data_IF_592111437996
#
_entry.id   IF_592111437996
#
_cell.length_a   1.000
_cell.length_b   1.000
_cell.length_c   1.000
_cell.angle_alpha   90.00
_cell.angle_beta   90.00
_cell.angle_gamma   90.00
#
_symmetry.space_group_name_H-M   'P 1'
#
loop_
_entity.id
_entity.type
_entity.pdbx_description
1 polymer ?
#
# COMPACT_ATOMS: atom_id res chain seq x y z
N UNK A 1 3.18 -15.36 -17.04
CA UNK A 1 2.37 -14.27 -17.19
C UNK A 1 3.59 -12.80 -17.30
N UNK A 2 2.93 -12.09 -18.23
CA UNK A 2 4.41 -10.79 -18.44
C UNK A 2 3.66 -9.70 -18.11
N UNK A 3 4.42 -8.73 -16.95
CA UNK A 3 3.59 -7.83 -16.42
C UNK A 3 3.50 -6.75 -18.02
N UNK A 4 3.09 -5.47 -17.89
CA UNK A 4 3.19 -4.42 -18.94
C UNK A 4 4.89 -3.80 -18.74
N UNK A 5 5.56 -4.08 -18.23
CA UNK A 5 6.31 -3.32 -17.65
C UNK A 5 8.00 -4.36 -18.56
N UNK A 6 7.37 -5.65 -19.02
CA UNK A 6 8.43 -6.85 -19.66
C UNK A 6 9.25 -7.79 -18.75
N UNK A 7 8.83 -7.37 -17.07
CA UNK A 7 9.21 -8.33 -16.13
C UNK A 7 8.58 -9.48 -16.46
N UNK A 8 9.30 -10.73 -16.25
CA UNK A 8 8.62 -11.80 -16.01
C UNK A 8 7.63 -12.10 -14.91
N UNK A 9 6.53 -13.19 -15.33
CA UNK A 9 5.55 -13.38 -14.96
C UNK A 9 6.23 -13.61 -13.24
N UNK A 10 4.95 -12.60 -12.61
CA UNK A 10 4.94 -12.55 -11.42
C UNK A 10 4.30 -14.32 -10.55
N UNK A 11 4.82 -14.83 -9.95
CA UNK A 11 4.62 -16.13 -9.38
C UNK A 11 3.06 -16.62 -8.30
N UNK A 12 2.56 -14.94 -8.08
CA UNK A 12 1.50 -14.87 -7.25
C UNK A 12 0.78 -13.80 -8.38
N UNK A 13 -0.07 -14.25 -8.91
CA UNK A 13 -1.25 -13.34 -9.83
C UNK A 13 -1.75 -12.10 -8.99
N UNK A 14 -1.73 -12.12 -7.74
CA UNK A 14 -2.24 -11.46 -6.39
C UNK A 14 -1.13 -9.68 -6.67
N UNK A 15 0.13 -10.28 -7.23
CA UNK A 15 1.06 -9.36 -6.87
C UNK A 15 1.45 -8.63 -7.90
N UNK A 16 0.23 -7.69 -8.72
CA UNK A 16 0.56 -7.14 -9.83
C UNK A 16 1.30 -5.54 -9.95
N UNK A 17 1.41 -4.89 -8.59
CA UNK A 17 2.23 -3.75 -8.69
C UNK A 17 3.18 -3.81 -9.69
N UNK A 18 3.58 -2.58 -10.36
CA UNK A 18 4.60 -2.29 -11.32
C UNK A 18 5.11 -0.86 -10.88
N UNK A 19 6.77 -1.12 -10.36
CA UNK A 19 7.58 -0.18 -9.62
C UNK A 19 7.46 1.08 -10.36
N UNK A 20 6.66 2.23 -10.74
CA UNK A 20 7.24 3.07 -11.46
C UNK A 20 6.93 4.54 -10.27
N UNK A 21 8.31 5.15 -9.89
CA UNK A 21 8.13 6.21 -9.29
C UNK A 21 7.51 7.20 -9.73
N UNK A 22 6.46 8.13 -9.47
CA UNK A 22 6.34 9.34 -10.31
C UNK A 22 7.30 10.61 -9.42
N UNK A 23 8.11 11.39 -10.58
CA UNK A 23 9.41 11.68 -10.16
C UNK A 23 8.46 13.08 -9.96
N UNK A 24 7.31 13.82 -10.37
CA UNK A 24 6.53 14.44 -10.29
C UNK A 24 5.84 14.96 -8.58
N UNK A 25 5.54 14.02 -8.21
CA UNK A 25 4.90 13.92 -6.79
C UNK A 25 6.81 14.30 -5.53
N UNK A 26 5.74 15.81 -5.12
CA UNK A 26 6.98 15.97 -4.10
C UNK A 26 7.09 15.22 -2.91
N UNK A 27 8.16 15.23 -2.10
CA UNK A 27 8.58 14.52 -1.16
C UNK A 27 8.12 15.30 0.01
N UNK A 28 6.94 14.66 1.16
CA UNK A 28 6.54 14.59 2.34
C UNK A 28 7.01 15.45 2.66
N UNK A 29 8.61 15.73 3.48
CA UNK A 29 9.32 16.88 3.97
C UNK A 29 9.21 18.24 3.46
N UNK A 30 8.82 18.33 1.84
CA UNK A 30 8.62 19.80 1.59
C UNK A 30 7.33 20.24 1.16
N UNK A 31 6.06 19.20 1.67
CA UNK A 31 4.65 20.05 1.38
C UNK A 31 4.03 19.19 3.03
N UNK A 32 4.60 19.36 3.85
CA UNK A 32 3.83 18.79 5.59
C UNK A 32 4.68 19.46 6.16
N UNK A 33 3.84 19.92 7.15
CA UNK A 33 4.77 21.08 8.59
C UNK A 33 5.28 19.75 9.47
N UNK A 34 5.65 18.93 9.33
CA UNK A 34 6.03 17.69 9.90
C UNK A 34 7.67 18.05 10.20
N UNK A 35 7.86 18.87 11.30
CA UNK A 35 8.78 19.61 12.29
C UNK A 35 9.93 18.76 12.26
N UNK A 36 11.29 18.61 11.71
CA UNK A 36 12.39 18.24 12.05
C UNK A 36 12.79 18.00 13.64
N UNK A 37 12.37 18.33 14.46
CA UNK A 37 12.79 18.97 15.73
C UNK A 37 11.66 18.09 16.48
N UNK A 38 11.01 17.16 16.01
CA UNK A 38 10.25 16.12 16.95
C UNK A 38 10.88 14.35 17.36
N UNK A 39 12.18 14.96 17.92
CA UNK A 39 12.74 13.60 18.29
C UNK A 39 12.48 13.29 20.06
N UNK A 40 11.57 13.68 19.96
CA UNK A 40 11.12 13.25 21.73
C UNK A 40 9.28 13.50 21.91
N UNK A 41 8.86 13.91 21.16
CA UNK A 41 7.07 13.86 21.36
C UNK A 41 6.56 12.66 19.90
N UNK A 42 7.54 11.98 19.31
CA UNK A 42 7.71 10.77 18.67
C UNK A 42 7.15 9.50 19.59
N UNK A 43 7.86 9.85 20.82
CA UNK A 43 7.36 8.35 21.75
C UNK A 43 5.86 8.64 22.36
N UNK A 44 5.32 10.17 22.31
CA UNK A 44 3.85 10.07 23.04
C UNK A 44 3.09 9.99 22.03
N UNK A 45 2.95 10.34 20.77
CA UNK A 45 2.42 10.40 19.61
C UNK A 45 1.81 9.37 19.07
N UNK A 46 2.31 8.18 18.91
CA UNK A 46 2.52 7.03 18.23
C UNK A 46 1.53 6.47 19.69
N UNK A 47 1.98 6.42 20.90
CA UNK A 47 0.86 5.71 22.23
C UNK A 47 -0.73 6.25 21.42
N UNK A 48 -1.15 7.21 20.91
CA UNK A 48 -2.66 7.84 21.02
C UNK A 48 -2.47 7.35 19.75
N UNK A 49 -2.01 6.36 18.65
CA UNK A 49 -2.47 5.73 17.62
C UNK A 49 -2.96 4.34 17.93
N UNK A 50 -3.37 4.08 18.66
CA UNK A 50 -4.06 2.26 18.97
C UNK A 50 -5.13 2.29 17.28
N UNK A 51 -4.63 1.51 16.83
CA UNK A 51 -5.55 0.53 15.72
C UNK A 51 -7.08 0.61 16.36
N UNK A 52 -7.95 1.92 15.60
CA UNK A 52 -8.57 2.17 15.65
C UNK A 52 -9.88 0.98 15.58
N UNK A 53 -10.35 0.00 15.69
CA UNK A 53 -11.25 -0.78 15.35
C UNK A 53 -11.40 -0.57 14.28
N UNK A 54 -10.89 -0.94 12.97
CA UNK A 54 -12.06 -0.89 11.52
C UNK A 54 -13.35 -1.51 11.26
N UNK A 55 -14.41 -0.42 10.79
CA UNK A 55 -15.25 -1.03 10.79
C UNK A 55 -15.98 -2.04 9.52
N UNK A 56 -15.06 -1.79 8.50
CA UNK A 56 -15.53 -2.41 7.19
C UNK A 56 -14.85 -3.59 7.06
N UNK A 57 -15.56 -4.96 5.91
CA UNK A 57 -15.22 -5.98 6.08
C UNK A 57 -13.83 -5.85 5.37
N UNK A 58 -12.62 -6.63 5.55
CA UNK A 58 -11.44 -6.65 4.54
C UNK A 58 -11.56 -7.44 3.23
N UNK A 59 -10.82 -6.63 2.20
CA UNK A 59 -11.06 -6.69 1.30
C UNK A 59 -10.72 -7.80 0.42
N UNK A 60 -11.24 -8.20 -0.74
CA UNK A 60 -10.61 -9.84 -1.31
C UNK A 60 -10.70 -9.50 -2.85
N UNK A 61 -9.27 -9.37 -2.81
CA UNK A 61 -9.03 -9.53 -4.66
C UNK A 61 -9.14 -10.49 -5.27
N UNK A 62 -9.35 -11.55 -4.74
CA UNK A 62 -9.35 -12.81 -5.71
C UNK A 62 -7.99 -13.09 -6.39
N UNK A 63 -8.14 -13.42 -7.68
CA UNK A 63 -6.99 -13.99 -8.37
C UNK A 63 -7.01 -12.48 -9.25
N UNK A 64 -6.84 -11.46 -9.12
CA UNK A 64 -7.33 -10.20 -9.80
C UNK A 64 -5.88 -9.89 -9.15
N UNK A 65 -5.08 -9.39 -10.71
CA UNK A 65 -3.46 -8.24 -10.46
C UNK A 65 -3.63 -6.81 -10.33
N UNK A 66 -4.97 -6.45 -9.26
CA UNK A 66 -5.28 -5.62 -8.60
C UNK A 66 -4.99 -4.72 -7.40
N UNK A 67 -4.08 -5.25 -6.72
CA UNK A 67 -3.77 -5.02 -5.73
C UNK A 67 -3.40 -3.12 -5.35
N UNK A 68 -3.52 -3.11 -6.42
CA UNK A 68 -3.23 -0.84 -6.50
C UNK A 68 -4.20 -0.57 -6.05
N UNK A 69 -5.41 -0.70 -7.00
CA UNK A 69 -7.15 -0.55 -6.56
C UNK A 69 -7.41 -0.92 -4.88
N UNK A 70 -7.08 -2.24 -4.68
CA UNK A 70 -7.41 -2.87 -3.37
C UNK A 70 -6.64 -2.16 -2.25
N UNK A 71 -5.25 -1.88 -2.32
CA UNK A 71 -4.05 -0.88 -1.55
C UNK A 71 -5.03 0.51 -1.49
N UNK A 72 -5.34 1.22 -2.30
CA UNK A 72 -6.17 2.15 -1.88
C UNK A 72 -7.03 2.39 -1.39
N UNK A 73 -7.80 1.68 -2.05
CA UNK A 73 -9.45 1.27 -1.26
C UNK A 73 -9.16 1.45 0.27
N UNK A 74 -8.29 0.31 0.47
CA UNK A 74 -8.39 0.07 2.39
C UNK A 74 -7.31 1.49 2.63
N UNK A 75 -6.93 2.37 2.05
CA UNK A 75 -6.17 3.57 2.52
C UNK A 75 -7.62 4.31 2.57
N UNK A 76 -8.93 4.22 1.66
CA UNK A 76 -9.98 5.27 1.73
C UNK A 76 -11.03 4.70 2.79
N UNK A 77 -10.99 3.33 3.09
CA UNK A 77 -11.66 3.14 4.13
C UNK A 77 -10.97 2.99 5.83
N UNK A 78 -9.76 3.47 5.63
CA UNK A 78 -8.72 3.80 7.12
C UNK A 78 -8.80 5.03 7.26
N UNK A 79 -8.98 5.52 8.77
CA UNK A 79 -8.76 7.04 9.67
C UNK A 79 -7.68 7.04 8.72
N UNK A 80 -7.96 8.50 8.26
CA UNK A 80 -8.95 9.91 8.41
C UNK A 80 -10.15 9.70 7.53
N UNK A 81 -9.81 8.87 6.47
CA UNK A 81 -10.98 9.11 5.92
C UNK A 81 -12.03 8.36 5.87
N UNK A 82 -12.40 7.09 6.38
CA UNK A 82 -13.31 6.38 6.68
C UNK A 82 -13.93 6.28 5.48
N UNK A 83 -14.26 5.66 4.36
CA UNK A 83 -15.20 5.51 3.38
C UNK A 83 -16.34 4.32 3.40
N UNK A 84 -16.65 3.14 3.31
CA UNK A 84 -17.24 1.89 3.14
C UNK A 84 -17.39 1.88 1.88
N UNK A 85 -16.79 1.41 0.90
CA UNK A 85 -16.71 1.18 -0.77
C UNK A 85 -16.48 -0.54 -0.83
N UNK A 86 -15.82 -1.39 -0.86
CA UNK A 86 -15.62 -2.71 -0.90
C UNK A 86 -15.04 -3.30 -2.52
N UNK A 87 -14.81 -4.37 -2.85
CA UNK A 87 -14.61 -5.29 -3.80
C UNK A 87 -14.90 -4.64 -4.54
N UNK A 88 -15.96 -4.31 -5.10
CA UNK A 88 -16.30 -4.13 -6.24
C UNK A 88 -15.96 -2.59 -6.71
N UNK A 89 -16.06 -1.87 -6.00
CA UNK A 89 -15.39 -0.53 -6.07
C UNK A 89 -13.68 -0.38 -6.04
N UNK A 90 -13.33 -1.43 -5.53
CA UNK A 90 -11.87 -1.48 -5.80
C UNK A 90 -11.05 -1.89 -6.99
N UNK A 91 -11.94 -3.24 -7.34
CA UNK A 91 -12.24 -3.98 -8.73
C UNK A 91 -11.92 -2.82 -9.94
N UNK A 92 -13.13 -1.99 -9.86
CA UNK A 92 -13.46 -0.68 -10.51
C UNK A 92 -12.23 0.19 -10.93
N UNK A 93 -11.96 0.86 -9.73
CA UNK A 93 -10.90 1.65 -9.38
C UNK A 93 -9.36 1.48 -9.98
N UNK A 94 -9.34 0.04 -9.34
CA UNK A 94 -8.02 -0.68 -10.79
C UNK A 94 -7.91 -0.26 -12.00
N UNK A 95 -9.07 -1.42 -12.49
CA UNK A 95 -9.60 -0.93 -14.28
C UNK A 95 -9.44 0.66 -14.70
N UNK A 96 -9.64 1.65 -13.66
CA UNK A 96 -9.62 2.95 -14.31
C UNK A 96 -8.07 3.19 -14.19
N UNK A 97 -7.40 3.24 -13.00
CA UNK A 97 -5.82 3.64 -12.58
C UNK A 97 -5.41 2.68 -13.79
N UNK A 98 -5.51 1.59 -14.51
CA UNK A 98 -4.93 1.02 -16.19
C UNK A 98 -5.10 1.71 -16.79
N UNK A 99 -6.65 2.42 -17.23
CA UNK A 99 -6.85 2.97 -18.55
C UNK A 99 -5.86 4.35 -18.14
N UNK A 100 -5.43 4.50 -17.09
CA UNK A 100 -4.55 5.97 -16.62
C UNK A 100 -3.46 5.62 -17.11
N UNK A 101 -2.84 4.56 -16.85
CA UNK A 101 -1.35 4.36 -17.08
C UNK A 101 -0.57 3.95 -18.13
N UNK A 102 0.77 4.44 -18.42
CA UNK A 102 1.88 4.43 -19.90
C UNK A 102 1.29 3.15 -20.53
N UNK A 103 1.15 1.80 -19.85
CA UNK A 103 0.95 0.94 -20.39
C UNK A 103 -0.21 0.40 -21.18
N UNK A 104 -0.49 -0.03 -22.36
CA UNK A 104 -1.42 -0.52 -23.48
C UNK A 104 -2.58 -1.52 -22.99
N UNK A 105 -3.81 -1.55 -22.95
CA UNK A 105 -4.53 -2.52 -22.41
C UNK A 105 -4.78 -2.64 -20.91
N UNK A 106 -5.75 -3.53 -20.44
CA UNK A 106 -6.15 -3.38 -18.78
C UNK A 106 -6.84 -5.14 -18.75
N UNK A 107 -6.75 -5.44 -17.38
CA UNK A 107 -6.97 -6.37 -16.97
C UNK A 107 -8.74 -7.07 -17.16
N UNK A 108 -9.15 -6.18 -17.54
CA UNK A 108 -10.55 -6.18 -18.36
C UNK A 108 -11.00 -7.25 -19.13
N UNK A 109 -11.98 -8.00 -18.87
CA UNK A 109 -12.40 -8.89 -19.89
C UNK A 109 -12.34 -8.95 -21.13
N UNK A 110 -12.94 -7.72 -21.52
CA UNK A 110 -12.90 -7.11 -23.43
C UNK A 110 -11.56 -6.67 -23.62
N UNK A 111 -10.50 -6.36 -23.13
CA UNK A 111 -9.47 -5.69 -23.18
C UNK A 111 -8.63 -6.19 -24.69
N UNK A 112 -7.98 -5.10 -25.31
CA UNK A 112 -7.20 -5.84 -26.31
C UNK A 112 -5.97 -5.08 -26.39
N UNK A 113 -4.79 -4.96 -25.75
CA UNK A 113 -4.12 -6.62 -25.24
C UNK A 113 -4.91 -6.48 -23.71
N UNK A 114 -4.82 -8.02 -23.47
CA UNK A 114 -4.98 -7.89 -21.96
C UNK A 114 -3.74 -7.77 -21.48
N UNK A 115 -3.79 -7.17 -20.68
CA UNK A 115 -2.32 -6.52 -19.40
C UNK A 115 -2.51 -6.81 -17.93
N UNK A 116 -1.98 -6.50 -17.10
CA UNK A 116 -2.36 -7.14 -16.08
C UNK A 116 -0.96 -5.96 -14.73
N UNK A 117 -1.56 -5.93 -13.41
CA UNK A 117 -0.88 -4.71 -12.88
C UNK A 117 -1.21 -3.30 -13.15
N UNK A 118 -0.78 -2.61 -12.65
CA UNK A 118 -0.20 -1.07 -12.65
C UNK A 118 0.49 -0.32 -11.69
N UNK A 119 0.85 0.84 -11.73
CA UNK A 119 1.73 1.17 -10.76
C UNK A 119 1.05 2.27 -9.69
N UNK A 120 1.73 2.86 -8.62
CA UNK A 120 1.33 3.46 -7.26
C UNK A 120 1.01 4.60 -8.06
N UNK A 121 1.78 5.49 -8.97
CA UNK A 121 1.89 6.29 -9.31
C UNK A 121 0.51 6.74 -10.59
N UNK A 122 0.17 5.65 -10.93
CA UNK A 122 -1.20 5.32 -11.77
C UNK A 122 -2.40 5.36 -10.89
N UNK A 123 -2.19 4.55 -9.67
CA UNK A 123 -3.51 4.99 -8.63
C UNK A 123 -3.89 6.52 -8.46
N UNK A 124 -2.52 6.88 -7.76
CA UNK A 124 -2.42 8.17 -7.33
C UNK A 124 -2.78 9.45 -8.14
N UNK A 125 -2.13 9.57 -9.32
CA UNK A 125 -2.97 10.20 -10.60
C UNK A 125 -4.27 10.20 -10.77
N UNK A 126 -4.97 8.85 -10.80
CA UNK A 126 -6.16 8.64 -11.31
C UNK A 126 -7.03 8.87 -9.70
N UNK A 127 -6.45 8.51 -9.06
CA UNK A 127 -7.07 9.36 -7.48
C UNK A 127 -7.45 10.77 -7.20
N UNK A 128 -6.40 11.29 -7.89
CA UNK A 128 -6.60 12.81 -8.15
C UNK A 128 -7.14 13.61 -9.27
N UNK A 129 -7.27 12.93 -10.15
CA UNK A 129 -8.17 13.22 -11.57
C UNK A 129 -9.00 13.03 -11.25
N UNK A 130 -9.82 11.95 -10.69
CA UNK A 130 -11.04 11.98 -10.07
C UNK A 130 -11.77 13.01 -9.24
N UNK A 131 -10.83 13.60 -8.23
CA UNK A 131 -11.12 13.94 -7.24
C UNK A 131 -11.10 13.61 -5.93
N UNK A 132 -10.80 12.01 -5.48
CA UNK A 132 -10.74 11.18 -4.44
C UNK A 132 -9.78 11.90 -3.71
N UNK A 133 -8.74 12.95 -3.94
CA UNK A 133 -7.88 13.08 -3.23
C UNK A 133 -7.34 14.66 -3.78
N UNK A 134 -7.14 15.71 -3.28
CA UNK A 134 -6.86 17.09 -3.42
C UNK A 134 -5.50 16.81 -4.37
N UNK A 135 -4.62 16.37 -3.25
CA UNK A 135 -3.12 15.85 -3.61
C UNK A 135 -2.58 15.17 -2.91
N UNK A 136 -1.30 14.32 -3.42
CA UNK A 136 -0.61 13.39 -2.82
C UNK A 136 1.05 13.48 -2.51
N UNK A 137 1.93 12.88 -1.90
CA UNK A 137 3.43 12.90 -1.53
C UNK A 137 3.94 11.96 -0.98
N UNK A 138 5.23 11.64 -1.11
CA UNK A 138 5.83 10.47 -1.95
C UNK A 138 6.98 10.58 -0.15
N UNK A 139 7.20 9.74 0.04
CA UNK A 139 7.74 9.26 1.68
C UNK A 139 9.05 8.47 0.73
N UNK A 140 10.27 8.44 1.22
CA UNK A 140 11.59 8.02 0.74
C UNK A 140 12.30 7.14 1.44
N UNK A 141 12.03 7.49 2.79
CA UNK A 141 12.47 6.55 4.00
C UNK A 141 11.67 5.95 5.30
N UNK A 142 11.98 5.25 5.99
CA UNK A 142 11.32 4.61 6.93
C UNK A 142 10.72 5.72 7.70
N UNK A 143 11.72 6.75 8.35
CA UNK A 143 11.41 7.74 9.21
C UNK A 143 10.61 8.50 8.34
N UNK A 144 10.25 9.24 7.53
CA UNK A 144 9.16 9.51 6.64
C UNK A 144 8.36 8.92 6.69
N UNK A 145 7.97 7.92 6.48
CA UNK A 145 6.57 7.03 6.49
C UNK A 145 6.41 7.14 7.83
N UNK A 146 6.99 6.83 9.19
CA UNK A 146 6.58 6.53 10.20
C UNK A 146 5.99 8.17 10.36
N UNK A 147 6.59 9.19 10.37
CA UNK A 147 6.18 10.32 10.78
C UNK A 147 4.77 10.77 9.73
N UNK A 148 4.92 10.26 8.83
CA UNK A 148 3.71 10.36 7.62
C UNK A 148 2.47 9.79 8.46
N UNK A 149 2.76 8.50 8.68
CA UNK A 149 1.40 7.70 9.27
C UNK A 149 0.81 8.47 10.28
N UNK A 150 1.95 8.88 11.30
CA UNK A 150 1.57 9.76 12.36
C UNK A 150 0.33 11.18 11.88
N UNK A 151 0.74 11.74 11.25
CA UNK A 151 0.09 13.00 10.58
C UNK A 151 -1.13 13.13 9.91
N UNK A 152 -0.71 11.67 8.68
CA UNK A 152 -1.82 11.71 7.81
C UNK A 152 -3.03 10.91 8.30
N UNK A 153 -2.19 9.69 8.84
CA UNK A 153 -3.40 8.61 9.74
C UNK A 153 -3.07 7.08 9.19
N UNK A 154 -3.08 7.22 7.76
CA UNK A 154 -2.08 5.94 6.73
C UNK A 154 -1.53 6.30 5.50
N UNK A 155 -0.90 5.44 5.06
CA UNK A 155 -0.05 5.68 4.17
C UNK A 155 -0.67 4.29 3.19
N UNK A 156 -0.28 4.58 1.13
CA UNK A 156 0.11 3.65 0.54
C UNK A 156 1.11 3.19 -0.15
N UNK A 157 1.47 1.82 0.03
CA UNK A 157 2.91 1.30 0.43
C UNK A 157 3.03 0.44 -1.20
N UNK A 158 3.65 0.55 -2.09
CA UNK A 158 4.19 -0.30 -2.63
C UNK A 158 5.36 -1.03 -2.37
N UNK A 159 5.68 -2.43 -2.15
CA UNK A 159 6.74 -3.51 -1.64
C UNK A 159 7.14 -4.47 -2.74
N UNK A 160 8.47 -4.61 -2.97
CA UNK A 160 8.69 -6.60 -3.53
C UNK A 160 8.01 -7.18 -2.35
N UNK A 161 7.05 -8.26 -2.47
CA UNK A 161 6.47 -9.35 -2.12
C UNK A 161 7.03 -10.67 -2.06
N UNK A 162 7.65 -10.93 -1.01
CA UNK A 162 8.67 -12.27 -0.78
C UNK A 162 7.63 -13.84 -0.51
N UNK A 163 7.96 -14.89 -0.94
CA UNK A 163 7.83 -16.14 -0.30
C UNK A 163 7.38 -16.06 1.49
N UNK A 164 8.28 -15.56 2.23
CA UNK A 164 8.19 -15.13 3.49
C UNK A 164 6.85 -14.17 4.04
N UNK A 165 6.65 -13.05 3.08
CA UNK A 165 5.76 -12.40 3.32
C UNK A 165 4.31 -13.11 3.12
N UNK A 166 3.99 -13.92 1.59
CA UNK A 166 3.00 -14.67 2.10
C UNK A 166 2.65 -15.57 2.74
N UNK A 167 3.36 -15.92 3.28
CA UNK A 167 3.29 -17.54 4.50
C UNK A 167 3.36 -16.47 6.05
N UNK A 168 2.51 -15.63 7.01
CA UNK A 168 2.89 -15.24 7.98
C UNK A 168 3.48 -16.49 9.22
N UNK A 169 4.57 -15.91 10.12
CA UNK A 169 4.98 -17.36 11.10
C UNK A 169 3.76 -17.31 11.90
N UNK A 170 3.75 -18.87 12.08
CA UNK A 170 2.87 -19.27 13.08
C UNK A 170 2.60 -18.73 13.90
N UNK A 171 3.40 -18.42 14.98
CA UNK A 171 3.70 -18.14 16.01
C UNK A 171 3.23 -16.71 16.46
N UNK A 172 2.80 -15.87 15.61
CA UNK A 172 2.86 -14.42 15.75
C UNK A 172 2.25 -13.78 14.99
N UNK A 173 2.09 -14.54 13.25
CA UNK A 173 1.88 -13.61 12.30
C UNK A 173 2.56 -12.52 12.00
N UNK A 174 3.72 -12.51 12.30
CA UNK A 174 4.90 -11.64 11.27
C UNK A 174 5.08 -11.89 9.89
N UNK A 175 4.66 -11.07 9.26
CA UNK A 175 5.09 -11.34 7.89
C UNK A 175 6.66 -10.59 7.95
N UNK A 176 7.75 -12.19 7.24
CA UNK A 176 8.84 -11.48 7.42
C UNK A 176 9.93 -11.58 5.95
N UNK A 177 11.00 -10.87 5.75
CA UNK A 177 11.26 -10.65 4.15
C UNK A 177 12.15 -11.90 4.05
N UNK A 178 11.75 -12.87 3.17
CA UNK A 178 12.40 -14.02 2.87
C UNK A 178 12.02 -14.76 1.94
N UNK A 179 13.07 -16.03 1.37
CA UNK A 179 12.95 -16.90 -0.32
C UNK A 179 12.93 -15.78 -1.31
N UNK A 180 11.90 -16.51 -2.46
CA UNK A 180 11.92 -15.41 -3.79
C UNK A 180 11.22 -14.32 -3.39
N UNK A 181 11.66 -13.45 -4.38
CA UNK A 181 9.88 -12.39 -4.46
C UNK A 181 9.11 -12.81 -5.72
N UNK A 182 7.63 -12.80 -4.69
CA UNK A 182 6.57 -13.51 -5.76
C UNK A 182 5.91 -12.17 -6.70
N UNK A 183 6.26 -11.19 -6.03
CA UNK A 183 5.95 -9.71 -7.37
C UNK A 183 5.68 -8.57 -6.87
N UNK A 184 5.69 -7.33 -7.00
CA UNK A 184 5.26 -6.62 -6.45
C UNK A 184 3.59 -6.27 -6.02
N UNK A 185 3.31 -5.59 -4.50
CA UNK A 185 2.21 -5.72 -3.79
C UNK A 185 1.77 -4.35 -2.95
N UNK A 186 0.95 -3.54 -3.46
CA UNK A 186 0.52 -2.31 -3.19
C UNK A 186 -0.98 -2.78 -1.95
N UNK A 187 -0.69 -2.09 -0.94
CA UNK A 187 -1.11 -2.70 0.43
C UNK A 187 -1.13 -0.98 1.29
N UNK A 188 -2.38 -0.72 2.05
CA UNK A 188 -2.00 0.20 3.08
C UNK A 188 -1.28 0.44 4.70
N UNK A 189 -0.47 0.80 4.83
CA UNK A 189 -0.43 1.14 6.36
C UNK A 189 -0.90 1.52 6.83
N UNK A 190 -1.20 1.52 8.11
CA UNK A 190 -2.66 2.22 8.87
C UNK A 190 -2.01 2.01 10.35
N UNK A 191 -1.10 1.78 10.81
CA UNK A 191 -0.41 1.86 12.18
C UNK A 191 1.31 1.61 12.76
N UNK A 192 1.50 2.12 13.23
CA UNK A 192 3.40 2.10 13.64
C UNK A 192 2.80 1.72 14.87
N UNK A 193 3.81 0.95 15.58
CA UNK A 193 3.97 0.94 17.29
C UNK A 193 5.51 0.97 17.37
N UNK A 194 6.06 1.85 17.53
CA UNK A 194 7.40 2.10 18.05
C UNK A 194 7.97 1.29 19.23
N UNK A 195 7.19 1.27 19.85
CA UNK A 195 7.50 0.68 21.38
C UNK A 195 7.51 -1.00 20.89
N UNK A 196 6.72 -1.95 20.08
CA UNK A 196 6.84 -2.73 19.53
C UNK A 196 7.64 -3.32 18.71
N UNK A 197 8.28 -2.28 17.83
CA UNK A 197 8.93 -2.08 16.83
C UNK A 197 8.50 -3.04 15.28
N UNK A 198 6.64 -2.28 15.32
CA UNK A 198 6.20 -2.69 14.24
C UNK A 198 5.60 -2.29 13.80
N UNK A 199 5.39 -2.45 11.90
CA UNK A 199 4.23 -1.65 11.40
C UNK A 199 3.21 -2.33 10.49
N UNK A 200 2.08 -2.00 9.98
CA UNK A 200 1.14 -2.93 9.72
C UNK A 200 0.17 -2.19 8.83
N UNK A 201 -0.40 -3.21 8.17
CA UNK A 201 -1.90 -2.34 7.90
C UNK A 201 -2.95 -3.79 7.07
N UNK A 202 -4.13 -3.64 6.65
CA UNK A 202 -4.85 -4.00 5.88
C UNK A 202 -4.03 -5.15 4.48
N UNK A 203 -3.97 -6.57 4.67
CA UNK A 203 -4.10 -6.89 2.99
C UNK A 203 -5.43 -7.31 2.48
N UNK A 204 -5.89 -7.41 1.25
CA UNK A 204 -6.60 -7.55 0.27
C UNK A 204 -6.93 -8.92 -0.10
N UNK A 205 -6.76 -10.16 0.76
CA UNK A 205 -6.67 -11.22 0.65
C UNK A 205 -7.83 -11.91 1.95
N UNK A 206 -8.85 -11.27 1.90
CA UNK A 206 -9.64 -11.88 2.69
C UNK A 206 -8.87 -12.26 4.25
N UNK A 207 -9.45 -13.27 4.65
CA UNK A 207 -8.99 -14.06 5.93
C UNK A 207 -7.37 -14.44 5.92
N UNK A 208 -6.86 -14.00 5.07
CA UNK A 208 -5.43 -14.35 5.06
C UNK A 208 -4.36 -13.83 6.50
N UNK A 209 -3.50 -14.82 6.96
CA UNK A 209 -3.24 -14.22 8.07
C UNK A 209 -3.91 -13.79 9.49
N UNK A 210 -4.77 -15.12 9.72
CA UNK A 210 -5.79 -15.12 10.67
C UNK A 210 -5.39 -14.63 11.82
N UNK A 211 -4.16 -14.82 12.28
CA UNK A 211 -3.70 -14.38 13.79
C UNK A 211 -3.52 -12.84 13.72
N UNK A 212 -3.39 -11.69 12.77
CA UNK A 212 -3.53 -10.54 12.72
C UNK A 212 -4.99 -10.16 12.11
N UNK A 213 -5.98 -10.96 11.92
CA UNK A 213 -7.31 -10.53 11.41
C UNK A 213 -7.19 -10.13 9.79
N UNK A 214 -5.85 -11.26 8.66
CA UNK A 214 -5.95 -10.10 7.57
C UNK A 214 -5.28 -9.09 7.79
N UNK A 215 -4.62 -8.62 8.88
CA UNK A 215 -3.47 -7.62 8.63
C UNK A 215 -2.14 -8.09 8.36
N UNK A 216 -1.19 -7.79 7.20
CA UNK A 216 0.14 -7.83 7.49
C UNK A 216 1.07 -6.72 8.50
N UNK A 217 1.72 -7.76 9.28
CA UNK A 217 2.47 -6.44 10.21
C UNK A 217 3.97 -7.39 10.18
N UNK A 218 4.72 -6.33 10.20
CA UNK A 218 6.86 -6.69 10.11
C UNK A 218 7.34 -5.79 11.03
N UNK A 219 8.23 -6.39 11.74
CA UNK A 219 9.14 -5.70 12.39
C UNK A 219 9.77 -4.52 11.26
N UNK A 220 10.30 -3.61 12.11
CA UNK A 220 10.78 -1.71 11.54
C UNK A 220 11.66 -2.55 10.89
N UNK A 221 13.09 -3.43 11.48
CA UNK A 221 14.06 -4.14 10.38
C UNK A 221 13.35 -4.30 9.56
N UNK A 222 13.18 -5.09 9.51
CA UNK A 222 12.51 -6.25 7.98
C UNK A 222 12.11 -5.26 7.48
N UNK A 223 10.94 -4.28 7.92
CA UNK A 223 10.23 -3.39 6.56
C UNK A 223 11.46 -2.53 6.67
N UNK A 224 12.52 -2.05 7.15
CA UNK A 224 13.41 -1.22 6.74
C UNK A 224 14.34 -1.56 5.39
N UNK A 225 14.56 -2.80 5.63
CA UNK A 225 14.99 -4.06 4.76
C UNK A 225 14.81 -3.59 3.27
N UNK A 226 13.17 -4.28 3.55
CA UNK A 226 12.30 -4.64 2.37
C UNK A 226 12.01 -3.16 1.80
N UNK A 227 11.64 -2.25 2.11
CA UNK A 227 11.48 -0.65 1.27
C UNK A 227 12.45 -0.28 0.96
N UNK A 228 13.64 -0.32 1.78
CA UNK A 228 14.87 0.41 1.21
C UNK A 228 15.61 -0.03 0.28
N UNK A 229 15.98 -1.16 0.51
CA UNK A 229 17.15 -2.05 -0.34
C UNK A 229 16.26 -2.29 -1.45
N UNK A 230 15.36 -2.74 -1.59
CA UNK A 230 13.72 -3.56 -2.55
C UNK A 230 13.48 -2.59 -3.19
N UNK A 231 13.59 -0.90 -3.30
CA UNK A 231 12.90 0.13 -4.05
C UNK A 231 11.54 0.30 -3.26
N UNK A 232 11.17 0.18 -2.27
CA UNK A 232 9.92 0.39 -2.21
C UNK A 232 8.98 1.67 -2.55
N UNK A 233 8.07 2.17 -2.80
CA UNK A 233 7.05 3.27 -2.80
C UNK A 233 5.97 3.11 -1.63
N UNK A 234 6.05 4.77 -1.38
CA UNK A 234 4.90 4.70 -0.41
C UNK A 234 4.56 6.16 -0.71
N UNK A 235 3.00 6.91 -0.68
CA UNK A 235 1.74 7.82 -0.97
C UNK A 235 1.82 7.96 0.37
N UNK A 236 1.86 9.45 0.56
CA UNK A 236 0.67 9.94 1.30
C UNK A 236 -0.66 10.48 0.46
N UNK A 237 -1.99 10.66 1.26
CA UNK A 237 -2.69 11.91 -0.10
C UNK A 237 -3.59 12.40 1.60
N UNK A 238 -4.15 13.96 0.78
CA UNK A 238 -4.97 14.65 1.86
C UNK A 238 -6.40 14.26 0.84
N UNK A 239 -7.15 13.98 1.21
CA UNK A 239 -8.50 13.74 0.63
C UNK A 239 -9.30 14.91 0.48
N UNK A 240 -10.49 14.64 -0.52
CA UNK A 240 -10.94 15.79 -0.66
C UNK A 240 -12.13 16.32 0.25
N UNK A 241 -12.72 17.24 1.10
CA UNK A 241 -13.17 17.89 2.10
C UNK A 241 -14.70 17.86 1.40
#
# INVERSE_FOLDING_TARGET
MILKDGKTETQDSRCGLIFQPDPSAPNILTVSPIDDGIDLRYRELISKYRVKKFKAPLLNQGNWSACGGFGFTAFLEHEPNICTLGDEWALEFYFRAQDNDSWPGSERPESKPISYGTSLASVMQTAKQEGLIESYCRARTVDEIIRGIDYYGSAILGLEWTEGMMYPREVDGLSTPGGEVVGGHCTAATFVNIHQRIIGGPNSWSDWNLLRNGYWVMDLDDFAEVFMKRGGECAFARKTT
#
